data_IF_840224094263
#
_entry.id   IF_840224094263
#
_cell.length_a   1.000
_cell.length_b   1.000
_cell.length_c   1.000
_cell.angle_alpha   90.00
_cell.angle_beta   90.00
_cell.angle_gamma   90.00
#
_symmetry.space_group_name_H-M   'P 1'
#
loop_
_entity.id
_entity.type
_entity.pdbx_description
1 polymer ?
#
# COMPACT_ATOMS: atom_id res chain seq x y z
N UNK A 1 13.53 5.63 -17.89
CA UNK A 1 12.15 4.67 -16.70
C UNK A 1 12.62 3.13 -16.52
N UNK A 2 12.68 2.41 -15.24
CA UNK A 2 12.37 1.37 -15.13
C UNK A 2 12.46 0.50 -16.26
N UNK A 3 11.46 0.41 -16.36
CA UNK A 3 11.35 -0.70 -17.75
C UNK A 3 12.46 -0.35 -19.00
N UNK A 4 12.53 0.72 -19.57
CA UNK A 4 13.71 0.70 -20.27
C UNK A 4 14.91 -0.16 -19.72
N UNK A 5 15.58 0.33 -18.77
CA UNK A 5 16.25 -0.44 -17.90
C UNK A 5 16.51 -2.11 -18.13
N UNK A 6 15.23 -2.17 -18.47
CA UNK A 6 15.11 -3.81 -17.96
C UNK A 6 14.69 -4.06 -19.17
N UNK A 7 14.09 -3.53 -20.36
CA UNK A 7 14.18 -4.32 -21.69
C UNK A 7 15.43 -4.06 -22.12
N UNK A 8 16.89 -3.31 -22.02
CA UNK A 8 18.10 -3.25 -22.24
C UNK A 8 18.57 -4.35 -21.79
N UNK A 9 18.06 -5.15 -20.64
CA UNK A 9 19.17 -5.91 -19.95
C UNK A 9 18.69 -6.91 -20.32
N UNK A 10 17.24 -7.66 -20.46
CA UNK A 10 16.46 -8.54 -20.96
C UNK A 10 15.93 -8.62 -21.76
N UNK A 11 15.63 -7.54 -23.10
CA UNK A 11 15.61 -8.12 -23.82
C UNK A 11 13.90 -7.40 -23.72
N UNK A 12 12.78 -6.45 -24.60
CA UNK A 12 11.30 -6.13 -24.85
C UNK A 12 10.59 -7.22 -24.31
N UNK A 13 10.86 -8.38 -24.97
CA UNK A 13 10.12 -9.94 -25.37
C UNK A 13 9.88 -10.45 -24.03
N UNK A 14 11.47 -10.27 -22.71
CA UNK A 14 11.11 -10.56 -21.81
C UNK A 14 10.31 -9.80 -20.34
N UNK A 15 10.01 -8.83 -21.20
CA UNK A 15 9.11 -7.74 -20.41
C UNK A 15 7.74 -7.95 -20.50
N UNK A 16 7.18 -8.64 -19.14
CA UNK A 16 5.48 -8.43 -19.01
C UNK A 16 4.81 -7.29 -17.88
N UNK A 17 4.16 -6.52 -18.70
CA UNK A 17 3.28 -5.56 -17.82
C UNK A 17 1.95 -5.81 -17.25
N UNK A 18 1.74 -5.52 -15.69
CA UNK A 18 0.24 -5.85 -15.31
C UNK A 18 -0.03 -4.27 -14.80
N UNK A 19 -1.16 -3.72 -15.13
CA UNK A 19 -1.71 -3.00 -14.00
C UNK A 19 -1.89 -3.77 -12.56
N UNK A 20 -1.47 -3.19 -11.29
CA UNK A 20 -1.93 -3.44 -10.21
C UNK A 20 -3.55 -2.61 -9.81
N UNK A 21 -4.35 -2.84 -10.60
CA UNK A 21 -6.03 -2.82 -10.57
C UNK A 21 -6.92 -4.32 -10.18
N UNK A 22 -7.35 -4.18 -9.03
CA UNK A 22 -7.79 -5.49 -8.24
C UNK A 22 -8.78 -5.88 -8.94
N UNK A 23 -9.98 -4.79 -9.40
CA UNK A 23 -11.11 -5.45 -10.47
C UNK A 23 -10.33 -5.98 -12.04
N UNK A 24 -8.94 -5.74 -12.04
CA UNK A 24 -8.05 -6.66 -13.42
C UNK A 24 -7.09 -7.73 -12.89
N UNK A 25 -7.10 -8.23 -11.64
CA UNK A 25 -6.73 -9.53 -11.05
C UNK A 25 -7.48 -10.32 -11.21
N UNK A 26 -7.00 -11.31 -11.81
CA UNK A 26 -7.59 -12.84 -11.45
C UNK A 26 -7.91 -12.96 -9.86
N UNK A 27 -9.31 -12.85 -9.79
CA UNK A 27 -9.93 -13.41 -8.61
C UNK A 27 -9.66 -11.92 -7.59
N UNK A 28 -9.41 -11.09 -7.99
CA UNK A 28 -8.96 -9.64 -6.90
C UNK A 28 -7.41 -10.28 -6.69
N UNK A 29 -6.70 -11.36 -6.79
CA UNK A 29 -5.71 -11.95 -6.13
C UNK A 29 -4.07 -11.53 -7.10
N UNK A 30 -3.29 -10.91 -6.35
CA UNK A 30 -2.00 -10.92 -7.58
C UNK A 30 -1.20 -12.09 -7.66
N UNK A 31 -1.34 -13.06 -6.28
CA UNK A 31 -1.00 -14.36 -6.65
C UNK A 31 -1.68 -15.16 -7.39
N UNK A 32 -2.56 -15.28 -7.62
CA UNK A 32 -3.09 -15.93 -8.73
C UNK A 32 -3.12 -15.44 -10.10
N UNK A 33 -3.45 -14.16 -10.07
CA UNK A 33 -2.88 -13.31 -11.28
C UNK A 33 -1.36 -13.72 -12.32
N UNK A 34 -0.45 -13.60 -10.88
CA UNK A 34 0.55 -13.76 -11.50
C UNK A 34 1.16 -15.16 -11.75
N UNK A 35 0.30 -16.39 -10.96
CA UNK A 35 0.23 -17.59 -10.86
C UNK A 35 -0.08 -17.90 -12.52
N UNK A 36 -1.17 -17.66 -12.66
CA UNK A 36 -1.78 -17.82 -14.09
C UNK A 36 -1.64 -17.52 -15.33
N UNK A 37 -0.70 -16.20 -15.49
CA UNK A 37 -0.62 -15.65 -16.47
C UNK A 37 0.93 -15.50 -16.34
N UNK A 38 1.40 -15.61 -15.48
CA UNK A 38 3.09 -15.75 -15.80
C UNK A 38 3.80 -17.14 -15.84
N UNK A 39 3.07 -18.45 -15.23
CA UNK A 39 3.30 -19.42 -15.27
C UNK A 39 2.46 -20.46 -15.84
N UNK A 40 1.38 -19.90 -16.03
CA UNK A 40 0.61 -21.15 -16.65
C UNK A 40 -0.43 -22.00 -15.86
N UNK A 41 0.12 -21.56 -14.34
CA UNK A 41 -0.58 -22.19 -13.24
C UNK A 41 -1.62 -21.66 -12.11
N UNK A 42 -3.07 -21.89 -12.93
CA UNK A 42 -4.53 -21.92 -12.22
C UNK A 42 -3.88 -22.42 -10.21
N UNK A 43 -4.00 -21.45 -9.68
CA UNK A 43 -4.26 -21.72 -8.29
C UNK A 43 -5.30 -21.95 -8.11
N UNK A 44 -5.64 -23.05 -7.55
CA UNK A 44 -6.86 -22.87 -6.50
C UNK A 44 -7.11 -22.16 -5.36
N UNK A 45 -8.37 -21.29 -5.21
CA UNK A 45 -8.26 -20.28 -4.11
C UNK A 45 -8.56 -20.85 -2.83
N UNK A 46 -6.57 -21.28 -2.27
CA UNK A 46 -6.55 -21.37 -1.37
C UNK A 46 -6.54 -20.42 -0.13
N UNK A 47 -7.19 -20.39 0.77
CA UNK A 47 -7.01 -19.53 1.90
C UNK A 47 -6.24 -18.63 1.57
N UNK A 48 -6.71 -17.47 1.03
CA UNK A 48 -5.90 -16.31 1.29
C UNK A 48 -6.22 -15.38 2.73
N UNK A 49 -5.20 -15.73 3.11
CA UNK A 49 -5.34 -15.17 4.82
C UNK A 49 -4.96 -13.70 4.21
N UNK A 50 -5.67 -12.48 4.60
CA UNK A 50 -6.07 -11.34 4.41
C UNK A 50 -4.62 -11.34 5.69
N UNK A 51 -3.30 -10.59 4.97
CA UNK A 51 -2.74 -10.54 5.33
C UNK A 51 -2.12 -8.85 4.81
N UNK A 52 -1.46 -8.06 5.88
CA UNK A 52 -1.37 -6.76 5.66
C UNK A 52 -2.43 -6.19 5.53
N UNK A 53 -3.16 -5.91 6.52
CA UNK A 53 -4.57 -5.10 6.42
C UNK A 53 -4.06 -3.25 6.51
N UNK A 54 -4.77 -2.82 5.89
CA UNK A 54 -4.55 -1.48 6.28
C UNK A 54 -5.21 -0.99 7.69
N UNK A 55 -4.28 0.08 8.20
CA UNK A 55 -4.51 0.58 9.28
C UNK A 55 -5.09 1.86 9.58
N UNK A 56 -6.12 2.35 10.73
CA UNK A 56 -6.69 3.13 10.41
C UNK A 56 -6.27 4.37 10.22
N UNK A 57 -6.46 5.70 10.04
CA UNK A 57 -5.80 6.90 10.10
C UNK A 57 -5.26 7.29 11.43
N UNK A 58 -5.82 6.85 12.56
CA UNK A 58 -5.15 6.98 14.16
C UNK A 58 -3.89 6.29 14.38
N UNK A 59 -4.20 4.98 13.75
CA UNK A 59 -3.20 3.70 13.63
C UNK A 59 -1.83 4.34 13.20
N UNK A 60 -2.09 5.12 11.70
CA UNK A 60 -0.59 5.32 11.16
C UNK A 60 -0.50 6.73 11.89
N UNK A 61 -0.95 7.65 12.55
CA UNK A 61 -0.20 8.40 13.08
C UNK A 61 -0.05 7.74 14.44
N UNK A 62 -0.41 6.86 15.15
CA UNK A 62 0.53 6.28 16.20
C UNK A 62 1.86 5.52 15.55
N UNK A 63 1.83 5.13 15.00
CA UNK A 63 3.22 4.40 14.00
C UNK A 63 4.14 5.35 14.13
N UNK A 64 3.69 6.60 13.24
CA UNK A 64 4.55 7.45 12.87
C UNK A 64 4.88 8.71 13.97
N UNK A 65 4.39 8.09 15.32
CA UNK A 65 4.95 8.76 16.39
C UNK A 65 6.13 8.34 17.50
N UNK A 66 5.68 6.50 17.25
CA UNK A 66 6.92 5.78 17.51
C UNK A 66 7.90 6.04 16.78
N UNK A 67 8.09 5.98 15.15
CA UNK A 67 9.37 6.00 14.24
C UNK A 67 9.68 7.40 14.68
N UNK A 68 9.19 8.52 15.15
CA UNK A 68 9.75 10.01 15.31
C UNK A 68 10.63 10.02 16.25
N UNK A 69 9.70 9.17 17.45
CA UNK A 69 10.32 8.98 18.83
C UNK A 69 11.82 8.06 19.10
N UNK A 70 11.70 7.20 18.42
CA UNK A 70 12.93 6.43 18.15
C UNK A 70 13.83 6.78 17.33
N UNK A 71 13.72 7.78 16.88
CA UNK A 71 14.89 8.32 16.16
C UNK A 71 15.46 7.30 14.49
N UNK A 72 16.48 8.12 14.26
CA UNK A 72 17.54 7.40 13.06
C UNK A 72 18.33 6.16 13.52
N UNK A 73 18.86 6.70 14.66
CA UNK A 73 20.25 5.96 15.01
C UNK A 73 19.84 4.71 15.49
N UNK A 74 18.55 4.10 15.76
CA UNK A 74 17.96 2.59 16.68
C UNK A 74 17.46 1.71 15.36
N UNK A 75 17.99 1.27 14.27
CA UNK A 75 17.12 0.72 12.82
C UNK A 75 17.02 -0.80 13.43
N UNK A 76 18.76 -1.16 14.02
CA UNK A 76 17.72 -2.58 14.39
C UNK A 76 17.51 -3.07 15.47
N UNK A 77 17.22 -2.55 16.75
CA UNK A 77 16.38 -2.89 18.35
C UNK A 77 15.04 -2.40 17.51
N UNK A 78 14.71 -1.46 17.40
CA UNK A 78 13.46 -0.75 17.02
C UNK A 78 13.07 -1.70 15.62
N UNK A 79 13.35 -2.39 14.53
CA UNK A 79 12.74 -3.41 13.85
C UNK A 79 12.19 -4.03 14.96
N UNK A 80 11.77 -5.05 15.87
CA UNK A 80 11.26 -6.13 16.21
C UNK A 80 9.85 -5.10 16.93
N UNK A 81 10.21 -4.25 17.71
CA UNK A 81 9.43 -3.19 18.71
C UNK A 81 7.78 -2.70 17.40
N UNK A 82 8.64 -2.02 15.95
CA UNK A 82 8.00 -1.58 15.07
C UNK A 82 7.28 -2.86 14.76
N UNK A 83 7.19 -4.14 14.50
CA UNK A 83 6.53 -4.71 13.86
C UNK A 83 5.46 -5.41 14.99
N UNK A 84 5.73 -5.68 15.65
CA UNK A 84 5.05 -5.54 16.95
C UNK A 84 3.94 -5.16 17.17
N UNK A 85 4.34 -3.75 17.26
CA UNK A 85 3.51 -2.69 17.17
C UNK A 85 2.49 -2.49 16.37
N UNK A 86 2.98 -2.58 14.55
CA UNK A 86 2.36 -2.98 14.14
C UNK A 86 1.15 -3.94 13.84
N UNK A 87 1.74 -5.14 14.16
CA UNK A 87 0.80 -5.97 14.63
C UNK A 87 -0.50 -5.72 15.50
N UNK A 88 -0.28 -5.35 16.44
CA UNK A 88 -1.11 -4.77 17.40
C UNK A 88 -2.18 -3.90 16.97
N UNK A 89 -1.38 -3.07 16.05
CA UNK A 89 -2.58 -2.01 16.01
C UNK A 89 -3.13 -2.59 14.50
N UNK A 90 -2.81 -3.76 13.54
CA UNK A 90 -3.84 -4.08 12.96
C UNK A 90 -4.68 -4.85 13.15
N UNK A 91 -4.72 -5.30 14.82
CA UNK A 91 -5.87 -6.01 15.46
C UNK A 91 -6.78 -5.48 15.67
N UNK A 92 -6.04 -4.35 16.33
CA UNK A 92 -7.06 -2.63 17.65
C UNK A 92 -7.73 -1.78 17.06
N UNK A 93 -6.87 -1.31 15.61
CA UNK A 93 -7.23 -0.22 14.80
C UNK A 93 -7.00 -0.54 13.32
N UNK A 94 -7.43 -1.67 12.43
CA UNK A 94 -7.68 -1.76 11.29
C UNK A 94 -8.66 -0.94 10.75
N UNK A 95 -8.17 -0.24 9.67
CA UNK A 95 -9.24 0.76 9.12
C UNK A 95 -8.72 1.32 7.65
N UNK A 96 -9.45 1.40 6.66
CA UNK A 96 -9.30 2.53 5.26
C UNK A 96 -9.40 3.84 4.93
N UNK A 97 -9.61 4.35 6.53
CA UNK A 97 -9.73 5.39 6.79
C UNK A 97 -9.11 6.67 6.50
N UNK A 98 -7.78 6.15 6.18
CA UNK A 98 -6.39 7.06 5.71
C UNK A 98 -6.15 7.62 4.67
N UNK A 99 -7.24 7.77 3.75
CA UNK A 99 -6.82 8.66 2.55
C UNK A 99 -6.98 9.80 2.58
N UNK A 100 -5.97 10.24 1.34
CA UNK A 100 -5.73 11.89 1.55
C UNK A 100 -7.27 12.48 1.00
N UNK A 101 -7.20 14.01 1.21
CA UNK A 101 -8.28 14.61 0.29
C UNK A 101 -8.29 14.18 -1.27
N UNK A 102 -9.70 14.45 -1.72
CA UNK A 102 -9.72 14.04 -3.02
C UNK A 102 -8.78 14.40 -3.65
N UNK A 103 -8.94 16.86 -3.50
CA UNK A 103 -8.26 17.21 -4.19
C UNK A 103 -6.59 17.01 -4.03
N UNK A 104 -5.69 17.06 -2.39
CA UNK A 104 -4.40 16.00 -2.81
C UNK A 104 -4.20 14.96 -3.54
N UNK A 105 -4.69 14.12 -3.42
CA UNK A 105 -5.16 13.00 -4.40
C UNK A 105 -4.81 13.44 -6.08
N UNK A 106 -5.39 13.95 -6.37
CA UNK A 106 -5.72 14.43 -7.57
C UNK A 106 -4.44 15.53 -8.20
N UNK A 107 -4.49 16.19 -7.24
CA UNK A 107 -2.90 16.56 -7.64
C UNK A 107 -1.62 16.12 -7.73
N UNK A 108 -1.47 14.86 -6.89
CA UNK A 108 -0.38 13.50 -6.77
C UNK A 108 -0.50 13.50 -7.85
N UNK A 109 -1.64 12.84 -8.28
CA UNK A 109 -1.60 11.87 -9.78
C UNK A 109 -1.36 12.63 -11.06
N UNK A 110 -1.69 14.12 -10.83
CA UNK A 110 -1.07 14.39 -12.13
C UNK A 110 -0.05 14.74 -12.03
N UNK A 111 1.04 15.06 -11.21
CA UNK A 111 2.30 14.55 -11.45
C UNK A 111 2.75 13.50 -12.48
N UNK A 112 2.02 12.56 -12.20
CA UNK A 112 2.23 11.43 -12.93
C UNK A 112 1.86 11.02 -14.30
N UNK A 113 0.61 11.62 -14.85
CA UNK A 113 -0.66 11.50 -15.69
C UNK A 113 0.04 11.20 -17.03
N UNK A 114 0.75 12.19 -16.95
CA UNK A 114 1.51 12.27 -18.66
C UNK A 114 2.45 10.32 -18.94
N UNK A 115 3.17 10.75 -17.70
CA UNK A 115 4.31 9.16 -18.00
C UNK A 115 3.24 7.97 -17.79
N UNK A 116 1.67 8.12 -17.32
CA UNK A 116 0.93 7.13 -17.19
C UNK A 116 0.07 6.95 -18.70
N UNK A 117 0.22 8.06 -19.14
CA UNK A 117 -0.72 8.01 -20.28
C UNK A 117 0.28 7.35 -21.61
N UNK A 118 1.49 7.64 -21.40
CA UNK A 118 2.33 7.53 -22.25
C UNK A 118 2.69 5.67 -22.20
N UNK A 119 2.77 5.24 -20.72
CA UNK A 119 3.28 3.66 -20.82
C UNK A 119 1.59 3.59 -21.04
N UNK A 120 0.22 3.60 -21.08
CA UNK A 120 -1.22 2.93 -21.90
C UNK A 120 -0.81 3.03 -23.07
N UNK A 121 -0.09 4.05 -23.98
CA UNK A 121 -0.18 3.75 -25.39
C UNK A 121 0.71 3.06 -25.96
N UNK A 122 2.12 2.76 -25.04
CA UNK A 122 3.24 2.18 -25.53
C UNK A 122 2.93 1.14 -25.03
N UNK A 123 2.64 0.40 -23.83
CA UNK A 123 2.20 -0.98 -23.54
C UNK A 123 1.04 -1.61 -23.74
N UNK A 124 0.00 -1.20 -23.77
CA UNK A 124 -1.30 -1.42 -23.39
C UNK A 124 -2.50 -0.99 -24.47
N UNK A 125 -1.91 -0.51 -25.31
CA UNK A 125 -2.79 -0.01 -26.30
C UNK A 125 -4.15 0.68 -26.14
N UNK A 126 -3.90 1.33 -25.38
CA UNK A 126 -5.16 2.54 -24.25
C UNK A 126 -4.58 3.84 -23.72
N UNK A 127 -5.49 4.34 -23.89
CA UNK A 127 -5.57 5.91 -23.22
C UNK A 127 -5.21 6.27 -21.83
N UNK A 128 -5.41 5.41 -21.26
CA UNK A 128 -5.15 5.80 -19.95
C UNK A 128 -4.86 4.67 -19.17
N UNK A 129 -3.81 4.27 -18.45
CA UNK A 129 -2.80 3.14 -17.47
C UNK A 129 -4.34 3.11 -16.59
N UNK A 130 -4.44 3.48 -15.55
CA UNK A 130 -5.63 3.12 -14.49
C UNK A 130 -6.81 3.79 -14.57
N UNK A 131 -7.63 3.09 -13.69
CA UNK A 131 -8.81 4.35 -13.43
C UNK A 131 -8.60 5.65 -12.75
N UNK A 132 -9.03 6.56 -13.17
CA UNK A 132 -9.09 7.65 -12.82
C UNK A 132 -9.95 8.43 -11.77
N UNK A 133 -10.88 7.65 -11.35
CA UNK A 133 -12.29 7.76 -10.47
C UNK A 133 -11.50 8.20 -8.96
N UNK A 134 -11.62 8.87 -8.74
CA UNK A 134 -11.07 9.49 -7.28
C UNK A 134 -12.58 9.98 -6.42
N UNK A 135 -13.63 9.19 -6.38
CA UNK A 135 -14.75 9.27 -5.83
C UNK A 135 -14.48 8.47 -4.07
N UNK A 136 -13.84 7.84 -4.11
CA UNK A 136 -13.91 7.04 -3.08
C UNK A 136 -12.54 7.55 -1.82
N UNK A 137 -12.24 8.77 -2.59
CA UNK A 137 -11.28 9.94 -1.55
C UNK A 137 -12.47 10.56 -0.97
N UNK A 138 -11.78 11.25 0.17
CA UNK A 138 -12.62 12.17 0.84
C UNK A 138 -12.76 13.45 0.51
N UNK A 139 -13.62 14.62 0.72
CA UNK A 139 -13.41 15.81 0.18
C UNK A 139 -12.42 16.61 1.00
N UNK A 140 -12.64 16.15 2.36
CA UNK A 140 -11.77 16.95 3.14
C UNK A 140 -10.57 16.24 4.07
N UNK A 141 -9.50 16.79 3.98
CA UNK A 141 -8.13 16.24 5.11
C UNK A 141 -8.87 15.66 6.55
N UNK A 142 -8.48 14.56 6.56
CA UNK A 142 -8.40 13.68 7.81
C UNK A 142 -7.48 14.49 9.16
N UNK A 143 -8.29 15.12 10.30
CA UNK A 143 -7.34 15.76 11.37
C UNK A 143 -6.87 14.40 11.88
N UNK A 144 -5.19 14.94 12.44
CA UNK A 144 -4.63 14.21 13.01
C UNK A 144 -5.27 14.11 14.41
N UNK A 145 -5.89 13.00 14.67
CA UNK A 145 -6.19 12.84 16.76
C UNK A 145 -5.06 12.29 17.07
N UNK A 146 -3.99 13.01 17.91
CA UNK A 146 -2.94 12.54 18.48
C UNK A 146 -2.99 12.01 19.79
N UNK A 147 -3.74 12.64 20.64
CA UNK A 147 -4.41 12.12 21.79
C UNK A 147 -5.39 10.36 21.52
N UNK A 148 -5.59 10.26 20.79
CA UNK A 148 -6.15 8.61 20.57
C UNK A 148 -5.21 7.89 20.01
N UNK A 149 -4.22 8.35 19.40
CA UNK A 149 -3.04 7.74 18.38
C UNK A 149 -1.78 7.82 19.83
N UNK A 150 -2.01 8.21 20.76
CA UNK A 150 -1.28 8.05 22.21
C UNK A 150 -1.71 6.92 23.32
N UNK A 151 -3.08 7.27 22.89
CA UNK A 151 -3.57 5.97 24.08
C UNK A 151 -3.33 4.61 22.89
N UNK A 152 -3.70 4.43 22.20
CA UNK A 152 -2.99 3.44 20.95
C UNK A 152 -1.74 3.13 21.66
N UNK A 153 -0.69 3.73 21.70
CA UNK A 153 1.04 3.80 21.75
C UNK A 153 1.07 3.12 23.49
N UNK A 154 0.26 3.55 24.13
CA UNK A 154 0.27 3.52 25.62
C UNK A 154 -0.50 2.55 25.72
N UNK A 155 -1.25 2.03 25.30
CA UNK A 155 -1.99 0.82 25.72
C UNK A 155 -1.31 -0.46 25.14
N UNK A 156 -0.59 -0.50 23.80
CA UNK A 156 0.37 -1.60 23.47
C UNK A 156 1.54 -1.95 24.43
N UNK A 157 2.35 -0.37 24.86
CA UNK A 157 3.37 -1.00 25.85
C UNK A 157 3.00 -1.51 27.32
N UNK A 158 1.34 -1.21 27.47
CA UNK A 158 0.63 -1.99 29.19
C UNK A 158 1.08 -3.45 28.45
N UNK A 159 0.50 -3.58 27.07
CA UNK A 159 -0.12 -5.13 27.06
C UNK A 159 1.59 -6.16 26.90
N UNK A 160 2.47 -5.10 26.38
CA UNK A 160 4.19 -5.71 26.64
C UNK A 160 4.60 -5.64 27.83
N UNK A 161 4.25 -5.37 29.01
CA UNK A 161 4.80 -5.25 29.93
C UNK A 161 4.13 -5.78 31.24
N UNK A 162 2.38 -6.05 31.29
CA UNK A 162 1.53 -6.84 32.17
C UNK A 162 2.08 -8.50 32.56
N UNK A 163 3.14 -8.59 32.61
CA UNK A 163 4.00 -10.20 33.23
C UNK A 163 4.73 -9.55 34.76
#
# INVERSE_FOLDING_TARGET
TLIKRWSVAFGESAIKLRTFERSKLIGGSVVADFSETQLGVPLKQADQAMSNLSLSFTAQVALMMFNQAMGAESRLHVTKHRKDLAKYLEKVAAGSDGKPSRSRALSFYEHFREGNNLLAKLYFQRDRLFDESFDDYPELELKRDVELAASLLSDFYLTQFAE
#
